data_IF_227069315147
#
_entry.id   IF_227069315147
#
_cell.length_a   1.000
_cell.length_b   1.000
_cell.length_c   1.000
_cell.angle_alpha   90.00
_cell.angle_beta   90.00
_cell.angle_gamma   90.00
#
_symmetry.space_group_name_H-M   'P 1'
#
loop_
_entity.id
_entity.type
_entity.pdbx_description
1 polymer ?
#
# COMPACT_ATOMS: atom_id res chain seq x y z
N UNK A 1 1.47 14.11 -39.55
CA UNK A 1 1.68 14.47 -38.58
C UNK A 1 0.68 13.99 -37.20
N UNK A 2 1.01 13.59 -36.36
CA UNK A 2 0.07 12.41 -35.29
C UNK A 2 -0.56 14.14 -34.45
N UNK A 3 -1.41 14.24 -34.25
CA UNK A 3 -2.34 15.07 -33.77
C UNK A 3 -2.34 14.81 -31.93
N UNK A 4 -1.40 15.40 -31.47
CA UNK A 4 -1.47 14.90 -29.80
C UNK A 4 -2.47 15.57 -29.37
N UNK A 5 -3.28 14.76 -28.57
CA UNK A 5 -4.72 15.17 -27.64
C UNK A 5 -4.26 16.02 -26.71
N UNK A 6 -4.78 17.22 -26.70
CA UNK A 6 -4.37 18.03 -25.35
C UNK A 6 -4.70 17.83 -24.44
N UNK A 7 -5.37 16.68 -24.17
CA UNK A 7 -6.36 16.27 -22.90
C UNK A 7 -5.48 15.05 -22.10
N UNK A 8 -4.18 14.74 -22.66
CA UNK A 8 -3.42 13.92 -21.80
C UNK A 8 -2.37 14.79 -20.57
N UNK A 9 -2.44 16.08 -20.73
CA UNK A 9 -1.42 17.20 -20.03
C UNK A 9 -2.29 17.69 -19.20
N UNK A 10 -3.66 17.16 -18.68
CA UNK A 10 -4.49 17.91 -17.76
C UNK A 10 -4.63 17.24 -16.28
N UNK A 11 -4.06 16.52 -16.00
CA UNK A 11 -3.30 15.81 -14.78
C UNK A 11 -1.77 15.93 -14.71
N UNK A 12 -1.67 16.94 -13.78
CA UNK A 12 0.30 17.17 -13.80
C UNK A 12 0.21 16.17 -13.07
N UNK A 13 1.36 15.15 -13.49
CA UNK A 13 1.60 13.91 -12.91
C UNK A 13 1.90 14.00 -11.76
N UNK A 14 1.12 13.71 -10.98
CA UNK A 14 0.70 14.14 -8.99
C UNK A 14 2.32 14.40 -9.05
N UNK A 15 2.55 15.44 -8.22
CA UNK A 15 3.61 15.91 -8.04
C UNK A 15 4.50 14.90 -6.97
N UNK A 16 5.21 14.32 -7.26
CA UNK A 16 5.81 13.07 -6.22
C UNK A 16 6.43 13.63 -4.87
N UNK A 17 6.66 15.08 -4.92
CA UNK A 17 7.63 15.99 -4.08
C UNK A 17 6.05 16.33 -3.00
N UNK A 18 4.86 16.55 -3.75
CA UNK A 18 3.70 16.68 -2.65
C UNK A 18 3.04 15.54 -2.00
N UNK A 19 3.05 14.45 -3.11
CA UNK A 19 2.38 13.09 -2.44
C UNK A 19 3.19 12.69 -1.30
N UNK A 20 4.41 12.46 -1.62
CA UNK A 20 5.59 12.18 -0.60
C UNK A 20 5.43 11.50 0.55
N UNK A 21 4.74 13.15 1.52
CA UNK A 21 4.84 13.10 2.63
C UNK A 21 3.07 12.57 2.98
N UNK A 22 2.26 12.35 2.12
CA UNK A 22 1.14 12.00 2.41
C UNK A 22 1.21 10.72 2.66
N UNK A 23 1.60 10.10 1.25
CA UNK A 23 1.59 8.92 1.42
C UNK A 23 2.60 7.78 2.14
N UNK A 24 3.74 8.58 3.11
CA UNK A 24 3.76 7.94 4.03
C UNK A 24 3.36 8.14 5.08
N UNK A 25 2.68 9.28 6.17
CA UNK A 25 2.54 9.08 6.52
C UNK A 25 0.88 8.04 6.56
N UNK A 26 0.18 8.19 5.37
CA UNK A 26 -0.88 7.48 5.66
C UNK A 26 -0.50 5.84 5.78
N UNK A 27 0.33 4.89 4.98
CA UNK A 27 1.55 3.27 4.69
C UNK A 27 1.52 3.62 6.64
N UNK A 28 2.35 4.10 7.09
CA UNK A 28 2.91 4.35 8.57
C UNK A 28 1.31 4.48 9.50
N UNK A 29 0.41 4.48 9.19
CA UNK A 29 -0.61 4.24 9.73
C UNK A 29 -1.26 2.86 9.44
N UNK A 30 -1.94 3.14 8.32
CA UNK A 30 -2.21 0.96 7.97
C UNK A 30 -1.37 0.11 8.25
N UNK A 31 0.04 0.09 8.27
CA UNK A 31 1.05 -0.70 8.79
C UNK A 31 0.95 -0.79 10.56
N UNK A 32 0.89 0.17 10.55
CA UNK A 32 0.92 -0.01 12.20
C UNK A 32 -0.46 0.03 12.66
N UNK A 33 -2.02 0.02 11.80
CA UNK A 33 -3.33 -0.44 12.04
C UNK A 33 -3.00 -2.12 12.12
N UNK A 34 -2.32 -2.62 11.53
CA UNK A 34 -2.41 -4.20 11.01
C UNK A 34 -1.36 -4.92 12.11
N UNK A 35 -0.64 -3.88 12.93
CA UNK A 35 0.38 -4.42 13.90
C UNK A 35 1.53 -5.26 13.23
N UNK A 36 2.23 -4.81 12.19
CA UNK A 36 3.30 -5.37 11.30
C UNK A 36 4.94 -4.62 12.13
N UNK A 37 5.49 -5.68 12.12
CA UNK A 37 6.87 -5.47 12.78
C UNK A 37 7.43 -4.10 11.83
N UNK A 38 8.19 -3.53 12.35
CA UNK A 38 9.31 -2.70 11.56
C UNK A 38 10.13 -3.37 10.32
N UNK A 39 10.63 -4.68 10.25
CA UNK A 39 11.04 -5.26 9.18
C UNK A 39 9.85 -5.66 8.36
N UNK A 40 8.59 -5.74 8.05
CA UNK A 40 7.92 -6.20 7.92
C UNK A 40 7.23 -5.39 6.76
N UNK A 41 6.87 -4.12 7.55
CA UNK A 41 6.25 -2.81 7.69
C UNK A 41 7.79 -2.41 6.14
N UNK A 42 8.78 -2.49 6.75
CA UNK A 42 9.97 -1.35 5.88
C UNK A 42 10.07 -2.31 4.37
N UNK A 43 9.81 -3.57 4.40
CA UNK A 43 9.78 -4.54 3.31
C UNK A 43 8.82 -4.21 2.58
N UNK A 44 7.35 -4.09 3.08
CA UNK A 44 6.38 -3.74 2.25
C UNK A 44 6.71 -2.86 1.88
N UNK A 45 6.62 -1.60 2.28
CA UNK A 45 6.97 0.16 1.57
C UNK A 45 7.99 0.25 0.71
N UNK A 46 9.16 -0.95 0.92
CA UNK A 46 10.53 -1.27 -0.21
C UNK A 46 11.54 0.21 -0.01
N UNK A 47 11.23 0.27 1.32
CA UNK A 47 12.45 0.96 1.97
C UNK A 47 13.40 0.14 3.27
N UNK A 48 14.41 0.81 2.90
CA UNK A 48 15.43 0.45 4.51
C UNK A 48 14.65 0.46 5.67
N UNK A 49 14.98 -0.49 6.59
CA UNK A 49 15.64 -0.29 7.74
C UNK A 49 14.89 0.73 8.91
N UNK A 50 16.09 1.78 8.09
CA UNK A 50 16.32 2.69 9.03
C UNK A 50 15.22 4.33 8.67
N UNK A 51 15.16 3.67 6.90
CA UNK A 51 14.09 4.93 6.57
C UNK A 51 12.51 4.65 7.33
N UNK A 52 12.31 3.35 6.59
CA UNK A 52 11.55 2.91 7.94
C UNK A 52 11.13 3.48 9.44
N UNK A 53 12.00 3.58 10.13
CA UNK A 53 12.36 3.95 11.59
C UNK A 53 12.43 5.26 12.00
N UNK A 54 12.88 6.01 10.44
CA UNK A 54 12.24 7.52 10.38
C UNK A 54 10.40 7.88 10.57
N UNK A 55 10.14 6.88 9.15
CA UNK A 55 8.56 7.21 8.72
C UNK A 55 7.49 6.60 10.06
N UNK A 56 8.36 5.58 10.77
CA UNK A 56 7.27 5.63 11.77
C UNK A 56 7.32 5.89 13.21
N UNK A 57 8.29 7.25 13.29
CA UNK A 57 8.61 8.43 14.62
C UNK A 57 8.24 9.38 13.43
N UNK A 58 7.76 9.35 12.31
CA UNK A 58 6.59 10.79 12.01
C UNK A 58 7.55 11.99 11.06
N UNK A 59 8.67 11.18 10.78
CA UNK A 59 9.60 12.09 9.27
C UNK A 59 8.89 11.56 8.35
N UNK A 60 8.51 12.38 7.48
CA UNK A 60 7.63 12.14 6.12
C UNK A 60 8.67 12.81 5.01
N UNK A 61 9.55 13.49 5.19
CA UNK A 61 10.33 14.47 4.53
C UNK A 61 10.89 13.62 2.92
N UNK A 62 11.09 12.37 3.14
CA UNK A 62 11.87 11.46 2.12
C UNK A 62 10.96 11.60 1.11
N UNK A 63 11.88 11.74 -0.23
CA UNK A 63 11.16 11.80 -1.64
C UNK A 63 11.16 10.02 -1.61
N UNK A 64 9.66 9.66 -2.38
CA UNK A 64 9.28 8.60 -2.61
C UNK A 64 9.65 8.15 -4.38
N UNK A 65 10.00 6.60 -4.16
CA UNK A 65 10.21 6.65 -6.26
C UNK A 65 9.21 6.13 -6.49
N UNK A 66 8.51 6.03 -7.84
CA UNK A 66 7.71 5.49 -8.47
C UNK A 66 7.36 4.29 -7.86
N UNK A 67 7.92 3.50 -7.63
CA UNK A 67 7.61 2.20 -7.34
C UNK A 67 7.09 1.47 -5.03
N UNK A 68 7.54 2.80 -4.53
CA UNK A 68 7.40 3.41 -3.57
C UNK A 68 5.85 3.81 -3.22
N UNK A 69 5.45 4.64 -4.29
CA UNK A 69 4.32 5.69 -4.56
C UNK A 69 2.89 4.31 -4.92
N UNK A 70 3.70 3.20 -6.13
CA UNK A 70 2.93 2.33 -5.92
C UNK A 70 2.42 1.37 -5.32
N UNK A 71 3.55 1.15 -4.36
CA UNK A 71 3.22 0.11 -2.61
C UNK A 71 2.27 0.63 -2.07
N UNK A 72 2.47 2.00 -1.75
CA UNK A 72 1.90 2.62 -1.04
C UNK A 72 0.35 3.02 -1.31
N UNK A 73 0.24 3.11 -2.51
CA UNK A 73 -1.97 2.74 -3.51
C UNK A 73 -2.13 1.15 -3.22
N UNK A 74 -1.31 0.40 -3.26
CA UNK A 74 -1.71 -0.57 -3.09
C UNK A 74 -2.27 -1.08 -1.45
N UNK A 75 -0.95 -0.25 -0.67
CA UNK A 75 -1.38 -0.73 1.00
C UNK A 75 -2.50 -0.12 1.45
N UNK A 76 -2.87 1.64 1.27
CA UNK A 76 -4.01 2.39 1.50
C UNK A 76 -5.01 1.60 0.93
N UNK A 77 -5.41 1.31 -0.88
CA UNK A 77 -5.89 0.85 -1.28
C UNK A 77 -6.87 -0.32 -0.85
N UNK A 78 -6.03 -1.40 -0.25
CA UNK A 78 -6.67 -2.56 0.38
C UNK A 78 -7.34 -2.10 1.89
N UNK A 79 -6.55 -1.28 2.35
CA UNK A 79 -6.96 -0.50 3.62
C UNK A 79 -8.73 -0.01 3.57
N UNK A 80 -8.61 0.84 2.12
CA UNK A 80 -9.42 1.43 2.00
C UNK A 80 -10.64 0.83 1.80
N UNK A 81 -10.16 -0.24 0.53
CA UNK A 81 -11.18 -1.40 0.69
C UNK A 81 -11.89 -2.18 1.60
N UNK A 82 -11.34 -2.92 2.79
CA UNK A 82 -11.71 -3.06 3.64
C UNK A 82 -12.89 -2.56 4.40
N UNK A 83 -12.66 -1.37 4.67
CA UNK A 83 -13.07 0.15 5.32
C UNK A 83 -14.72 -0.10 5.07
N UNK A 84 -15.13 -0.42 3.84
CA UNK A 84 -16.60 -0.45 3.51
C UNK A 84 -17.40 -2.09 4.12
N UNK A 85 -16.83 -2.56 5.11
CA UNK A 85 -17.32 -3.66 5.69
C UNK A 85 -17.19 -3.16 6.98
N UNK A 86 -16.12 -2.94 7.35
CA UNK A 86 -15.97 -2.40 8.89
C UNK A 86 -14.67 -1.75 9.16
N UNK A 87 -14.60 -0.86 10.49
CA UNK A 87 -13.28 -0.13 10.90
C UNK A 87 -12.38 -1.69 11.17
N UNK A 88 -13.25 -2.88 11.70
CA UNK A 88 -12.18 -3.86 12.37
C UNK A 88 -12.03 -4.64 11.15
N UNK A 89 -12.64 -5.13 10.28
CA UNK A 89 -12.17 -5.33 9.08
C UNK A 89 -10.49 -5.08 8.52
N UNK A 90 -10.87 -3.77 8.67
CA UNK A 90 -9.76 -3.11 7.88
C UNK A 90 -8.41 -3.29 8.43
N UNK A 91 -8.43 -3.48 10.04
CA UNK A 91 -7.41 -3.65 10.83
C UNK A 91 -7.09 -5.01 11.04
N UNK A 92 -8.24 -5.80 11.29
CA UNK A 92 -7.49 -7.45 11.53
C UNK A 92 -7.36 -8.38 10.30
N UNK A 93 -8.28 -8.63 9.19
CA UNK A 93 -8.38 -8.88 8.13
C UNK A 93 -6.59 -9.51 7.21
N UNK A 94 -5.89 -8.27 7.42
CA UNK A 94 -5.04 -8.21 6.87
C UNK A 94 -3.96 -9.35 7.38
N UNK A 95 -4.00 -9.64 8.60
CA UNK A 95 -2.98 -10.59 9.80
C UNK A 95 -4.11 -11.81 9.90
N UNK A 96 -5.04 -12.21 9.36
CA UNK A 96 -5.70 -13.26 9.15
C UNK A 96 -5.53 -14.16 8.16
N UNK A 97 -5.07 -16.01 8.79
CA UNK A 97 -5.29 -16.62 7.44
C UNK A 97 -6.51 -16.25 6.57
N UNK A 98 -6.17 -16.57 5.59
CA UNK A 98 -7.20 -16.47 4.25
C UNK A 98 -6.87 -17.88 3.24
N UNK A 99 -8.59 -18.23 3.61
CA UNK A 99 -8.53 -19.68 2.45
C UNK A 99 -8.80 -19.43 0.86
N UNK A 100 -8.21 -17.87 0.91
CA UNK A 100 -9.33 -17.58 -0.57
C UNK A 100 -8.40 -17.99 -1.49
N UNK A 101 -8.44 -17.86 -2.76
CA UNK A 101 -7.73 -18.70 -3.86
C UNK A 101 -6.11 -18.52 -3.88
N UNK A 102 -5.77 -16.88 -3.81
CA UNK A 102 -4.74 -16.38 -3.71
C UNK A 102 -3.74 -16.75 -2.90
N UNK A 103 -4.08 -17.09 -1.65
CA UNK A 103 -3.63 -16.40 -0.09
C UNK A 103 -3.31 -17.84 0.25
N UNK A 104 -3.98 -19.23 -0.96
CA UNK A 104 -3.80 -20.29 -0.01
C UNK A 104 -2.91 -20.69 1.73
N UNK A 105 -4.49 -20.27 2.72
CA UNK A 105 -4.19 -20.32 3.88
C UNK A 105 -3.09 -19.65 4.60
N UNK A 106 -2.20 -18.54 3.78
CA UNK A 106 -1.52 -17.57 4.62
C UNK A 106 -2.30 -16.28 4.85
N UNK A 107 -2.03 -15.70 5.83
CA UNK A 107 -1.80 -14.36 5.57
C UNK A 107 -1.81 -13.15 4.52
N UNK A 108 -2.75 -12.66 4.12
CA UNK A 108 -2.65 -11.63 2.91
C UNK A 108 -1.16 -10.51 3.52
N UNK A 109 -0.83 -10.89 4.41
CA UNK A 109 0.71 -9.60 4.76
C UNK A 109 1.82 -10.79 4.29
N UNK A 110 1.38 -11.85 4.84
CA UNK A 110 2.67 -12.86 4.23
C UNK A 110 2.98 -13.13 2.79
N UNK A 111 1.67 -13.32 2.03
CA UNK A 111 1.55 -13.43 0.87
C UNK A 111 1.93 -11.97 0.06
N UNK A 112 1.80 -10.88 0.88
CA UNK A 112 2.34 -9.71 -0.12
C UNK A 112 4.11 -9.45 0.55
N UNK A 113 4.39 -10.30 1.56
CA UNK A 113 6.22 -10.40 2.05
C UNK A 113 7.06 -11.19 0.96
N UNK A 114 5.87 -12.09 0.38
CA UNK A 114 6.79 -13.11 0.10
C UNK A 114 6.22 -13.16 -1.71
N UNK A 115 5.59 -12.25 -2.35
CA UNK A 115 5.34 -11.80 -3.82
C UNK A 115 5.82 -10.33 -4.05
N UNK A 116 5.95 -9.68 -3.10
CA UNK A 116 6.28 -8.11 -3.20
C UNK A 116 5.08 -7.68 -3.99
N UNK A 117 5.59 -6.72 -4.86
CA UNK A 117 4.43 -5.23 -5.76
C UNK A 117 3.87 -6.58 -6.46
N UNK A 118 3.86 -7.47 -7.12
CA UNK A 118 2.86 -8.21 -7.62
C UNK A 118 1.67 -8.46 -6.91
N UNK A 119 2.25 -9.48 -5.32
CA UNK A 119 1.31 -10.15 -4.50
C UNK A 119 0.48 -8.84 -4.36
N UNK A 120 1.14 -7.44 -4.41
CA UNK A 120 0.19 -6.59 -3.33
C UNK A 120 -0.58 -6.16 -4.27
N UNK A 121 -0.42 -5.78 -5.76
CA UNK A 121 -1.20 -5.92 -6.75
C UNK A 121 -2.47 -6.74 -6.37
N UNK A 122 -2.29 -8.27 -6.58
CA UNK A 122 -3.14 -9.11 -6.35
C UNK A 122 -4.08 -8.96 -5.47
N UNK A 123 -3.58 -8.34 -4.42
CA UNK A 123 -4.41 -8.51 -2.63
C UNK A 123 -5.21 -6.82 -2.96
N UNK A 124 -4.57 -6.39 -3.45
CA UNK A 124 -5.39 -4.57 -4.16
C UNK A 124 -7.06 -5.69 -4.97
N UNK A 125 -6.72 -5.95 -6.08
CA UNK A 125 -7.72 -6.70 -6.72
C UNK A 125 -8.95 -7.38 -6.09
N UNK A 126 -8.28 -8.11 -5.17
CA UNK A 126 -8.89 -8.93 -4.38
C UNK A 126 -9.81 -8.11 -3.13
N UNK A 127 -9.31 -7.45 -2.89
CA UNK A 127 -10.12 -6.80 -2.14
C UNK A 127 -11.28 -5.98 -2.66
N UNK A 128 -11.02 -4.78 -3.88
CA UNK A 128 -11.85 -4.58 -4.53
C UNK A 128 -12.96 -5.26 -4.78
N UNK A 129 -12.67 -6.58 -5.29
CA UNK A 129 -13.53 -7.61 -5.52
C UNK A 129 -14.57 -8.44 -4.48
N UNK A 130 -14.22 -7.41 -3.40
CA UNK A 130 -15.51 -8.39 -2.22
C UNK A 130 -16.25 -7.06 -1.64
N UNK A 131 -16.01 -6.06 -2.26
CA UNK A 131 -16.45 -4.71 -2.28
C UNK A 131 -18.32 -4.69 -3.27
N UNK A 132 -18.23 -5.55 -4.02
CA UNK A 132 -19.18 -5.43 -5.61
C UNK A 132 -19.88 -6.86 -5.16
#
# INVERSE_FOLDING_TARGET
>A
MKLSDPAVDQYPALDEKLLSPVAQKAVSRVLKSWNCTDDEAARLFGVEPDHWIGVSRGDFEYLLSQDQLLRASYLIGIYSGLQVFSDDTAKRWPKLPNTGPIFRGKTPVEFMLEGGLEAMEKTRRYTDCLGY
#
